data_IF_397039536290
#
_entry.id   IF_397039536290
#
_cell.length_a   1.000
_cell.length_b   1.000
_cell.length_c   1.000
_cell.angle_alpha   90.00
_cell.angle_beta   90.00
_cell.angle_gamma   90.00
#
_symmetry.space_group_name_H-M   'P 1'
#
loop_
_entity.id
_entity.type
_entity.pdbx_description
1 polymer ?
#
# COMPACT_ATOMS: atom_id res chain seq x y z
N UNK A 1 -6.47 -18.46 -1.57
CA UNK A 1 -5.55 -17.98 -2.14
C UNK A 1 -5.53 -16.54 -1.75
N UNK A 2 -4.45 -15.14 -1.60
CA UNK A 2 -5.35 -14.04 -1.46
C UNK A 2 -5.15 -13.28 -2.18
N UNK A 3 -6.54 -12.65 -2.57
CA UNK A 3 -7.15 -11.55 -3.10
C UNK A 3 -6.16 -10.72 -4.16
N UNK A 4 -5.57 -10.38 -4.60
CA UNK A 4 -4.44 -9.51 -4.95
C UNK A 4 -4.76 -8.61 -5.45
N UNK A 5 -5.80 -8.93 -6.64
CA UNK A 5 -6.51 -7.24 -7.60
C UNK A 5 -6.98 -6.83 -6.09
N UNK A 6 -7.87 -7.44 -5.25
CA UNK A 6 -8.24 -6.24 -3.93
C UNK A 6 -7.00 -5.52 -3.31
N UNK A 7 -5.81 -5.67 -2.75
CA UNK A 7 -4.83 -5.43 -2.33
C UNK A 7 -4.35 -4.90 -3.14
N UNK A 8 -4.00 -4.19 -4.57
CA UNK A 8 -3.62 -3.36 -5.52
C UNK A 8 -4.76 -2.35 -5.46
N UNK A 9 -5.71 -2.64 -5.59
CA UNK A 9 -6.83 -1.64 -5.61
C UNK A 9 -6.52 -0.77 -4.37
N UNK A 10 -6.98 -1.03 -3.08
CA UNK A 10 -6.23 -1.19 -1.74
C UNK A 10 -5.27 -0.17 -1.46
N UNK A 11 -3.93 -0.64 -1.86
CA UNK A 11 -2.65 0.43 -2.22
C UNK A 11 -3.21 1.71 -2.85
N UNK A 12 -3.53 1.30 -4.32
CA UNK A 12 -3.98 2.60 -4.90
C UNK A 12 -5.00 3.87 -4.38
N UNK A 13 -5.91 3.39 -3.47
CA UNK A 13 -6.72 3.92 -3.02
C UNK A 13 -6.03 5.17 -2.06
N UNK A 14 -5.30 3.96 -1.06
CA UNK A 14 -4.29 4.86 0.21
C UNK A 14 -3.08 5.53 -0.44
N UNK A 15 -2.97 5.44 -1.85
CA UNK A 15 -1.58 6.34 -2.95
C UNK A 15 -2.33 7.71 -3.01
N UNK A 16 -3.96 7.91 -3.24
CA UNK A 16 -4.61 8.59 -3.91
C UNK A 16 -4.97 9.31 -2.76
N UNK A 17 -5.26 9.28 -1.45
CA UNK A 17 -5.68 9.53 -0.73
C UNK A 17 -4.51 10.37 0.73
N UNK A 18 -3.77 9.86 0.48
CA UNK A 18 -2.33 10.08 1.21
C UNK A 18 -1.87 11.52 0.54
N UNK A 19 -1.38 11.28 -1.26
CA UNK A 19 -0.92 11.97 -2.24
C UNK A 19 -1.57 13.66 -2.02
N UNK A 20 -3.00 13.62 -1.46
CA UNK A 20 -3.89 15.20 -1.48
C UNK A 20 -3.28 15.75 0.19
N UNK A 21 -2.96 14.93 1.34
CA UNK A 21 -2.77 15.71 2.37
C UNK A 21 -1.44 16.48 2.18
N UNK A 22 -0.90 17.16 2.86
CA UNK A 22 0.15 18.31 3.05
C UNK A 22 1.34 17.49 3.73
N UNK A 23 2.58 17.49 4.28
CA UNK A 23 3.61 17.06 4.75
C UNK A 23 3.92 15.56 5.44
N UNK A 24 2.28 15.60 5.93
CA UNK A 24 2.29 14.31 6.81
C UNK A 24 1.72 13.27 5.28
N UNK A 25 1.16 13.59 4.53
CA UNK A 25 0.61 12.51 3.76
C UNK A 25 2.27 11.97 2.48
N UNK A 26 3.31 12.90 2.45
CA UNK A 26 4.67 12.44 1.90
C UNK A 26 5.07 12.12 2.50
N UNK A 27 4.96 12.15 3.84
CA UNK A 27 5.98 10.82 4.64
C UNK A 27 5.21 9.12 4.74
N UNK A 28 3.97 9.17 4.99
CA UNK A 28 3.25 8.35 4.56
C UNK A 28 3.29 7.51 3.44
N UNK A 29 3.67 8.18 2.25
CA UNK A 29 3.60 7.32 0.80
C UNK A 29 4.62 7.07 1.14
N UNK A 30 5.63 7.74 1.34
CA UNK A 30 7.36 7.53 0.91
C UNK A 30 7.66 6.38 1.90
N UNK A 31 7.22 6.18 2.98
CA UNK A 31 7.89 5.15 4.14
C UNK A 31 6.82 4.13 4.44
N UNK A 32 5.77 4.14 4.07
CA UNK A 32 4.61 2.99 4.37
C UNK A 32 4.16 2.66 2.99
N UNK A 33 3.44 3.06 2.29
CA UNK A 33 2.78 2.61 1.15
C UNK A 33 3.72 2.69 -0.07
N UNK A 34 5.09 3.36 -0.50
CA UNK A 34 5.77 2.96 -1.37
C UNK A 34 6.74 1.95 -1.08
N UNK A 35 7.40 1.47 -0.04
CA UNK A 35 7.41 0.13 0.39
C UNK A 35 6.83 -1.13 0.25
N UNK A 36 5.64 -0.77 0.29
CA UNK A 36 4.03 -2.18 0.12
C UNK A 36 4.34 -2.41 -1.23
N UNK A 37 4.04 -1.32 -2.04
CA UNK A 37 3.97 -1.32 -3.53
C UNK A 37 5.33 -1.39 -4.29
N UNK A 38 6.56 -1.42 -3.39
CA UNK A 38 7.62 -1.87 -4.90
C UNK A 38 7.98 -3.49 -4.17
N UNK A 39 7.58 -3.70 -3.08
CA UNK A 39 7.44 -5.48 -2.40
C UNK A 39 5.90 -6.02 -3.54
N UNK A 40 5.53 -5.33 -3.75
CA UNK A 40 3.99 -6.37 -4.44
C UNK A 40 4.67 -6.39 -6.31
N UNK A 41 5.31 -5.04 -6.71
CA UNK A 41 5.69 -4.88 -7.90
C UNK A 41 6.89 -6.16 -8.18
N UNK A 42 7.76 -6.85 -7.19
CA UNK A 42 8.82 -7.29 -7.24
C UNK A 42 8.43 -8.71 -7.24
N UNK A 43 6.69 -8.82 -7.34
CA UNK A 43 6.32 -10.12 -7.29
C UNK A 43 6.41 -10.84 -6.03
N UNK A 44 6.41 -10.22 -4.75
CA UNK A 44 6.39 -10.36 -3.14
C UNK A 44 4.43 -10.97 -3.36
N UNK A 45 4.33 -12.37 -2.77
CA UNK A 45 3.28 -12.77 -2.42
C UNK A 45 2.63 -13.25 -0.98
N UNK A 46 3.56 -12.78 -0.59
CA UNK A 46 3.37 -13.58 0.92
C UNK A 46 2.15 -13.13 1.80
N UNK A 47 1.87 -13.75 2.65
CA UNK A 47 0.68 -13.50 3.77
C UNK A 47 1.23 -11.91 4.39
N UNK A 48 1.89 -11.68 4.57
CA UNK A 48 2.63 -10.71 5.74
C UNK A 48 2.29 -9.83 4.57
N UNK A 49 2.55 -9.94 3.40
CA UNK A 49 2.44 -8.38 2.97
C UNK A 49 0.82 -7.92 2.16
N UNK A 50 0.48 -9.09 2.44
CA UNK A 50 -0.88 -8.59 2.11
C UNK A 50 -1.80 -8.12 3.11
N UNK A 51 -1.34 -8.70 4.44
CA UNK A 51 -1.77 -8.50 5.99
C UNK A 51 -1.28 -6.61 5.96
N UNK A 52 -0.04 -6.75 5.58
CA UNK A 52 0.34 -5.42 5.78
C UNK A 52 -0.57 -4.56 4.80
N UNK A 53 -1.01 -4.50 3.33
CA UNK A 53 -1.53 -3.65 2.58
C UNK A 53 -2.97 -3.56 3.12
N UNK A 54 -3.79 -4.81 3.63
CA UNK A 54 -4.70 -4.54 3.97
C UNK A 54 -4.83 -3.72 5.43
N UNK A 55 -4.15 -4.12 5.86
CA UNK A 55 -3.90 -3.50 7.27
C UNK A 55 -3.44 -1.64 7.31
N UNK A 56 -3.29 -1.32 6.35
CA UNK A 56 -3.29 0.31 6.09
C UNK A 56 -4.28 1.02 5.83
N UNK A 57 -4.75 1.55 6.78
CA UNK A 57 -5.55 2.16 6.80
C UNK A 57 -5.73 3.52 6.10
N UNK A 58 -6.74 3.80 5.18
CA UNK A 58 -7.51 5.14 4.58
C UNK A 58 -7.28 6.06 5.44
#
# INVERSE_FOLDING_TARGET
MFNWRKAEEHLTACEKEYSVIDTAGYLILNYVIDPLRDRLRKGERSEELYREIMGTQL
#
